data_IF_697248664323
#
_entry.id   IF_697248664323
#
_cell.length_a   1.000
_cell.length_b   1.000
_cell.length_c   1.000
_cell.angle_alpha   90.00
_cell.angle_beta   90.00
_cell.angle_gamma   90.00
#
_symmetry.space_group_name_H-M   'P 1'
#
loop_
_entity.id
_entity.type
_entity.pdbx_description
1 polymer ?
#
# COMPACT_ATOMS: atom_id res chain seq x y z
N UNK A 1 -11.96 -20.36 18.42
CA UNK A 1 -10.77 -21.42 17.57
C UNK A 1 -9.84 -20.40 18.23
N UNK A 2 -8.50 -21.17 18.50
CA UNK A 2 -7.53 -21.01 19.42
C UNK A 2 -6.28 -19.78 18.22
N UNK A 3 -5.53 -18.24 19.18
CA UNK A 3 -5.09 -17.96 18.05
C UNK A 3 -3.73 -18.75 17.61
N UNK A 4 -3.84 -19.90 18.40
CA UNK A 4 -2.79 -20.64 17.55
C UNK A 4 -2.66 -21.15 16.74
N UNK A 5 -3.86 -21.68 16.25
CA UNK A 5 -4.47 -21.99 15.33
C UNK A 5 -4.60 -21.36 13.67
N UNK A 6 -5.15 -19.84 13.91
CA UNK A 6 -5.12 -19.40 13.14
C UNK A 6 -3.46 -18.41 13.15
N UNK A 7 -2.40 -18.29 13.61
CA UNK A 7 -1.46 -18.17 13.35
C UNK A 7 -0.56 -19.22 12.69
N UNK A 8 -0.80 -20.01 12.63
CA UNK A 8 0.10 -21.51 12.24
C UNK A 8 -0.35 -21.73 10.50
N UNK A 9 -1.77 -21.14 10.26
CA UNK A 9 -2.95 -21.29 8.50
C UNK A 9 -1.83 -20.09 8.04
N UNK A 10 -2.46 -19.03 9.23
CA UNK A 10 -1.54 -17.76 8.21
C UNK A 10 0.00 -18.22 7.87
N UNK A 11 0.97 -18.51 8.53
CA UNK A 11 2.13 -18.72 8.32
C UNK A 11 2.20 -19.86 7.43
N UNK A 12 1.78 -20.84 7.37
CA UNK A 12 0.97 -21.53 5.90
C UNK A 12 1.26 -20.62 4.71
N UNK A 13 0.01 -20.00 4.60
CA UNK A 13 -0.66 -19.17 3.60
C UNK A 13 1.06 -17.92 3.26
N UNK A 14 1.50 -17.68 3.92
CA UNK A 14 2.52 -16.64 4.10
C UNK A 14 4.25 -17.51 3.51
N UNK A 15 4.36 -18.79 4.18
CA UNK A 15 5.32 -19.68 3.50
C UNK A 15 5.01 -20.16 2.07
N UNK A 16 3.59 -20.42 1.69
CA UNK A 16 3.35 -20.46 0.39
C UNK A 16 3.29 -19.39 -0.51
N UNK A 17 3.06 -18.42 -0.16
CA UNK A 17 3.22 -16.95 -0.94
C UNK A 17 5.09 -16.36 -1.07
N UNK A 18 5.63 -16.66 -0.04
CA UNK A 18 7.04 -16.64 0.12
C UNK A 18 7.36 -17.89 -1.72
N UNK A 19 6.83 -19.28 -1.04
CA UNK A 19 8.12 -20.00 -1.94
C UNK A 19 7.42 -20.19 -3.69
N UNK A 20 5.85 -19.22 -3.54
CA UNK A 20 5.80 -19.39 -4.47
C UNK A 20 6.11 -17.75 -5.21
N UNK A 21 7.11 -16.79 -4.50
CA UNK A 21 7.54 -15.42 -4.94
C UNK A 21 8.99 -16.21 -5.49
N UNK A 22 9.59 -17.05 -4.55
CA UNK A 22 11.10 -17.89 -4.96
C UNK A 22 10.98 -18.65 -5.78
N UNK A 23 9.78 -19.35 -6.24
CA UNK A 23 9.69 -20.29 -7.34
C UNK A 23 9.67 -19.11 -8.88
N UNK A 24 9.06 -18.43 -8.44
CA UNK A 24 9.33 -17.52 -9.86
C UNK A 24 10.24 -16.38 -9.86
N UNK A 25 10.88 -16.14 -8.81
CA UNK A 25 12.52 -15.45 -8.93
C UNK A 25 13.65 -16.55 -9.86
N UNK A 26 13.08 -17.86 -8.81
CA UNK A 26 14.38 -18.56 -9.58
C UNK A 26 14.27 -19.29 -11.14
N UNK A 27 12.99 -18.88 -11.64
CA UNK A 27 12.35 -18.66 -13.46
C UNK A 27 13.37 -17.80 -14.24
N UNK A 28 13.61 -16.81 -13.72
CA UNK A 28 14.54 -15.66 -14.54
C UNK A 28 15.35 -15.94 -15.40
N UNK A 29 15.54 -16.14 -16.47
CA UNK A 29 16.28 -16.28 -17.46
C UNK A 29 16.00 -14.91 -18.13
N UNK A 30 16.38 -14.48 -18.24
CA UNK A 30 16.57 -13.15 -19.74
C UNK A 30 16.32 -13.58 -20.84
N UNK A 31 15.75 -13.92 -21.47
CA UNK A 31 14.86 -14.02 -22.67
C UNK A 31 14.96 -12.47 -23.36
N UNK A 32 15.33 -12.01 -24.57
CA UNK A 32 14.63 -10.96 -25.10
C UNK A 32 13.63 -10.84 -26.02
N UNK A 33 12.81 -10.36 -25.23
CA UNK A 33 11.23 -10.29 -25.53
C UNK A 33 11.21 -9.96 -26.82
N UNK A 34 12.32 -9.42 -28.01
CA UNK A 34 12.29 -9.74 -29.42
C UNK A 34 13.28 -10.40 -29.80
N UNK A 35 13.44 -10.95 -30.86
CA UNK A 35 14.36 -11.47 -31.78
C UNK A 35 15.12 -11.11 -31.90
N UNK A 36 16.98 -10.85 -31.96
CA UNK A 36 17.78 -9.98 -32.43
C UNK A 36 18.00 -9.95 -33.84
N UNK A 37 17.89 -8.96 -34.28
CA UNK A 37 18.07 -8.74 -35.99
C UNK A 37 19.12 -9.28 -36.53
N UNK A 38 18.82 -10.59 -37.11
CA UNK A 38 19.74 -11.21 -38.13
C UNK A 38 20.80 -10.51 -38.98
N UNK A 39 21.81 -10.27 -39.09
CA UNK A 39 23.24 -9.63 -39.82
C UNK A 39 23.64 -10.32 -40.96
N UNK A 40 23.79 -10.10 -41.53
CA UNK A 40 23.67 -10.73 -43.19
C UNK A 40 25.36 -11.06 -43.42
N UNK A 41 26.07 -9.87 -42.18
CA UNK A 41 27.54 -9.79 -42.36
C UNK A 41 28.53 -10.50 -41.62
N UNK A 42 27.81 -11.56 -41.21
CA UNK A 42 28.57 -12.33 -40.23
C UNK A 42 29.08 -11.33 -39.04
N UNK A 43 27.90 -10.36 -38.30
CA UNK A 43 28.50 -9.20 -37.05
C UNK A 43 28.22 -10.32 -35.72
N UNK A 44 29.07 -10.57 -35.11
CA UNK A 44 28.75 -11.08 -34.11
C UNK A 44 28.41 -10.44 -33.18
N UNK A 45 27.32 -10.32 -32.44
CA UNK A 45 26.79 -9.37 -31.38
C UNK A 45 27.69 -8.96 -30.29
N UNK A 46 28.91 -8.05 -30.05
CA UNK A 46 29.30 -7.79 -28.88
C UNK A 46 28.30 -8.21 -27.79
N UNK A 47 28.72 -9.04 -26.30
CA UNK A 47 28.54 -9.05 -25.16
C UNK A 47 27.94 -7.65 -24.68
N UNK A 48 26.25 -7.62 -24.42
CA UNK A 48 26.41 -6.18 -23.89
C UNK A 48 27.15 -5.86 -22.62
N UNK A 49 28.09 -5.27 -22.79
CA UNK A 49 28.43 -4.59 -20.98
C UNK A 49 27.27 -3.70 -20.69
N UNK A 50 26.63 -4.17 -19.91
CA UNK A 50 26.13 -3.77 -18.59
C UNK A 50 26.42 -3.11 -17.74
N UNK A 51 26.03 -1.40 -18.07
CA UNK A 51 26.09 -0.07 -17.20
C UNK A 51 26.78 -0.65 -16.00
N UNK A 52 27.88 -0.32 -15.17
CA UNK A 52 27.94 -0.65 -13.79
C UNK A 52 26.73 -0.50 -12.94
N UNK A 53 26.26 -0.77 -12.18
CA UNK A 53 25.04 -1.15 -11.53
C UNK A 53 25.17 0.36 -10.73
N UNK A 54 23.76 1.45 -11.32
CA UNK A 54 24.06 3.11 -11.19
C UNK A 54 24.16 3.44 -9.65
N UNK A 55 24.06 2.76 -8.96
CA UNK A 55 24.52 3.54 -7.55
C UNK A 55 25.04 2.54 -6.44
N UNK A 56 24.44 1.20 -5.70
CA UNK A 56 25.25 0.18 -5.35
C UNK A 56 24.73 -1.42 -5.31
N UNK A 57 24.97 -2.49 -5.09
CA UNK A 57 25.08 -3.50 -4.70
C UNK A 57 23.66 -4.02 -4.46
N UNK A 58 22.33 -4.82 -5.16
CA UNK A 58 21.39 -4.80 -4.86
C UNK A 58 21.15 -5.61 -3.34
N UNK A 59 22.42 -6.43 -3.10
CA UNK A 59 22.37 -7.17 -1.88
C UNK A 59 22.42 -5.92 -0.27
N UNK A 60 23.17 -4.81 -0.79
CA UNK A 60 23.59 -4.10 0.42
C UNK A 60 22.06 -3.29 0.48
N UNK A 61 21.34 -3.24 -0.20
CA UNK A 61 19.71 -2.36 -0.15
C UNK A 61 19.28 -3.23 1.02
N UNK A 62 18.90 -5.02 0.42
CA UNK A 62 18.46 -5.92 1.34
C UNK A 62 18.85 -5.89 2.49
N UNK A 63 20.15 -5.96 2.98
CA UNK A 63 21.03 -5.90 4.06
C UNK A 63 20.64 -4.54 4.89
N UNK A 64 20.15 -3.64 4.08
CA UNK A 64 20.05 -2.46 5.20
C UNK A 64 18.90 -2.94 4.96
N UNK A 65 17.94 -3.11 4.34
CA UNK A 65 16.41 -3.23 5.09
C UNK A 65 16.19 -3.94 6.51
N UNK A 66 16.71 -5.13 6.16
CA UNK A 66 17.19 -6.08 7.39
C UNK A 66 17.46 -5.36 8.54
N UNK A 67 18.59 -4.47 8.55
CA UNK A 67 19.31 -4.41 9.70
C UNK A 67 18.53 -2.38 10.28
N UNK A 68 17.63 -2.36 9.00
CA UNK A 68 16.84 -1.27 9.72
C UNK A 68 15.26 -1.31 10.60
N UNK A 69 15.22 -2.23 9.52
CA UNK A 69 13.59 -2.88 9.89
C UNK A 69 13.69 -3.96 11.98
N UNK A 70 14.92 -4.38 11.68
CA UNK A 70 15.33 -5.07 12.95
C UNK A 70 15.86 -3.81 13.97
N UNK A 71 16.51 -2.84 13.73
CA UNK A 71 16.72 -1.85 14.23
C UNK A 71 15.38 -1.17 15.26
N UNK A 72 14.62 -0.95 13.85
CA UNK A 72 13.08 -0.38 14.20
C UNK A 72 12.73 -0.77 14.99
N UNK A 73 12.23 -2.58 15.53
CA UNK A 73 11.84 -3.27 16.21
C UNK A 73 12.72 -3.30 17.54
N UNK A 74 13.46 -3.29 17.64
CA UNK A 74 14.16 -3.37 18.66
C UNK A 74 14.23 -1.94 19.49
N UNK A 75 14.10 -1.09 18.39
CA UNK A 75 14.11 1.12 18.97
C UNK A 75 12.42 1.37 19.73
N UNK A 76 11.18 0.13 19.14
CA UNK A 76 9.89 0.66 19.44
C UNK A 76 9.60 -0.58 20.33
N UNK A 77 10.03 -1.72 20.38
CA UNK A 77 9.66 -3.05 21.04
C UNK A 77 10.61 -2.98 22.67
N UNK A 78 11.55 -2.78 22.38
CA UNK A 78 12.07 -2.60 23.56
C UNK A 78 12.94 -1.54 24.60
N UNK A 79 13.37 -0.46 23.39
CA UNK A 79 13.83 0.57 23.86
C UNK A 79 12.79 1.72 24.02
N UNK A 80 11.56 1.29 23.58
CA UNK A 80 10.26 2.30 23.87
C UNK A 80 10.73 4.00 23.54
N UNK A 81 11.39 4.24 22.72
CA UNK A 81 12.25 5.44 22.38
C UNK A 81 11.94 6.20 21.02
N UNK A 82 10.51 6.86 21.15
CA UNK A 82 10.36 7.79 19.67
C UNK A 82 11.53 8.66 19.00
N UNK A 83 12.61 8.98 19.75
CA UNK A 83 13.94 9.41 19.49
C UNK A 83 14.69 8.66 18.19
N UNK A 84 14.98 7.44 18.76
CA UNK A 84 15.31 6.46 17.63
C UNK A 84 14.78 6.13 16.98
N UNK A 85 13.51 5.79 16.86
CA UNK A 85 12.11 5.72 15.32
C UNK A 85 12.47 7.21 14.31
N UNK A 86 12.76 8.07 14.80
CA UNK A 86 12.99 9.24 14.10
C UNK A 86 14.29 8.93 13.75
N UNK A 87 15.52 9.35 14.57
CA UNK A 87 16.50 8.73 13.80
C UNK A 87 16.56 7.56 12.72
N UNK A 88 16.50 6.56 13.37
CA UNK A 88 15.96 5.51 11.95
C UNK A 88 15.47 6.02 10.68
N UNK A 89 13.99 6.91 10.81
CA UNK A 89 13.51 7.77 9.75
C UNK A 89 14.31 8.51 8.66
N UNK A 90 15.35 9.67 9.65
CA UNK A 90 16.07 10.13 8.96
C UNK A 90 16.90 9.43 8.21
N UNK A 91 17.74 8.37 8.51
CA UNK A 91 18.59 7.28 8.07
C UNK A 91 17.91 6.96 6.55
N UNK A 92 16.74 6.51 7.15
CA UNK A 92 15.97 5.36 5.44
C UNK A 92 15.44 6.68 4.61
N UNK A 93 15.02 7.49 5.49
CA UNK A 93 14.74 9.05 3.95
C UNK A 93 15.82 9.60 3.35
N UNK A 94 16.99 9.41 4.11
CA UNK A 94 18.41 10.22 3.40
C UNK A 94 18.96 9.11 2.44
N UNK A 95 18.90 7.39 2.37
CA UNK A 95 18.85 6.67 1.74
C UNK A 95 18.00 5.64 0.82
N UNK A 96 16.89 5.17 1.05
CA UNK A 96 16.13 4.70 0.18
C UNK A 96 14.96 5.74 -0.40
N UNK A 97 15.18 7.41 -0.08
CA UNK A 97 14.30 8.24 -0.32
C UNK A 97 15.01 8.88 -1.67
N UNK A 98 15.94 9.88 -0.89
CA UNK A 98 16.92 10.40 -1.86
C UNK A 98 18.01 9.90 -2.65
N UNK A 99 18.54 8.96 -1.75
CA UNK A 99 20.16 8.45 -2.68
C UNK A 99 19.35 7.31 -3.28
N UNK A 100 18.63 6.44 -3.42
CA UNK A 100 18.09 5.56 -4.12
C UNK A 100 17.09 5.83 -5.13
N UNK A 101 16.90 7.02 -5.01
CA UNK A 101 15.55 8.05 -5.85
C UNK A 101 13.73 7.02 -5.20
N UNK A 102 13.94 6.51 -4.37
CA UNK A 102 13.24 5.68 -4.01
C UNK A 102 12.12 4.37 -4.75
N UNK A 103 13.70 3.50 -5.16
CA UNK A 103 13.37 2.47 -5.75
C UNK A 103 14.68 1.90 -5.49
N UNK A 104 14.28 0.36 -4.70
CA UNK A 104 13.18 -0.16 -5.00
C UNK A 104 12.11 -0.19 -3.65
N UNK A 105 10.81 0.54 -4.32
CA UNK A 105 9.95 0.57 -2.89
C UNK A 105 9.00 -0.58 -3.15
N UNK A 106 8.43 -1.13 -2.16
CA UNK A 106 7.70 -2.16 -1.36
C UNK A 106 6.56 -2.09 -1.84
N UNK A 107 5.89 -0.25 -2.18
CA UNK A 107 4.74 -0.42 -2.53
C UNK A 107 4.62 -0.17 -3.58
N UNK A 108 5.39 0.14 -4.94
CA UNK A 108 5.46 -0.63 -6.17
C UNK A 108 5.92 -1.80 -6.24
N UNK A 109 7.02 -2.56 -5.39
CA UNK A 109 6.54 -3.71 -5.30
C UNK A 109 5.43 -4.69 -5.24
N UNK A 110 4.51 -4.30 -4.95
CA UNK A 110 3.33 -4.74 -4.83
C UNK A 110 2.73 -5.11 -6.05
N UNK A 111 2.88 -4.30 -7.18
CA UNK A 111 2.80 -4.29 -8.53
C UNK A 111 3.40 -5.22 -9.27
N UNK A 112 4.46 -5.20 -8.89
CA UNK A 112 5.82 -6.55 -9.93
C UNK A 112 5.23 -7.31 -9.04
N UNK A 113 4.64 -8.04 -7.89
CA UNK A 113 5.05 -9.14 -7.72
C UNK A 113 3.12 -9.73 -8.23
N UNK A 114 2.16 -8.86 -8.68
CA UNK A 114 0.68 -8.75 -8.88
C UNK A 114 1.28 -8.96 -10.50
N UNK A 115 2.22 -8.30 -10.81
CA UNK A 115 2.13 -8.77 -12.89
C UNK A 115 3.07 -10.14 -12.77
N UNK A 116 3.55 -10.71 -11.58
CA UNK A 116 4.16 -11.86 -12.27
C UNK A 116 3.20 -13.03 -11.46
N UNK A 117 2.34 -12.58 -10.99
CA UNK A 117 0.96 -13.89 -10.65
C UNK A 117 -0.05 -13.30 -11.67
N UNK A 118 -0.34 -12.54 -12.01
CA UNK A 118 -1.90 -12.18 -12.73
C UNK A 118 -1.45 -11.37 -14.01
N UNK A 119 -0.60 -10.97 -14.17
CA UNK A 119 -0.37 -10.25 -15.17
C UNK A 119 0.31 -10.74 -16.28
N UNK A 120 1.44 -10.30 -16.93
CA UNK A 120 2.20 -10.73 -17.97
C UNK A 120 2.97 -11.97 -17.93
N UNK A 121 3.42 -12.56 -16.44
CA UNK A 121 4.27 -13.06 -16.27
C UNK A 121 5.88 -12.86 -16.00
N UNK A 122 6.26 -11.21 -16.18
CA UNK A 122 7.53 -10.98 -16.15
C UNK A 122 7.97 -11.39 -14.46
N UNK A 123 8.92 -11.85 -15.33
CA UNK A 123 10.30 -12.28 -13.97
C UNK A 123 10.47 -11.52 -13.08
N UNK A 124 10.41 -11.87 -11.95
CA UNK A 124 10.43 -11.53 -11.24
C UNK A 124 11.42 -11.38 -9.98
N UNK A 125 12.50 -10.07 -10.14
CA UNK A 125 13.63 -10.12 -9.61
C UNK A 125 13.69 -10.39 -7.78
N UNK A 126 14.64 -11.37 -7.43
CA UNK A 126 14.61 -11.81 -5.97
C UNK A 126 14.68 -10.36 -5.19
N UNK A 127 15.56 -9.11 -5.47
CA UNK A 127 15.41 -7.86 -5.04
C UNK A 127 14.17 -7.46 -4.50
N UNK A 128 13.54 -7.33 -5.68
CA UNK A 128 11.46 -6.98 -5.54
C UNK A 128 11.44 -7.92 -4.51
N UNK A 129 11.18 -8.88 -4.74
CA UNK A 129 10.59 -9.81 -3.75
C UNK A 129 10.36 -9.56 -2.29
N UNK A 130 12.19 -9.47 -2.16
CA UNK A 130 12.65 -9.38 -0.63
C UNK A 130 12.05 -8.21 -0.77
N UNK A 131 11.88 -6.66 -0.84
CA UNK A 131 11.57 -6.09 -0.60
C UNK A 131 10.09 -5.64 -0.38
N UNK A 132 9.39 -6.44 -1.09
CA UNK A 132 7.80 -6.94 -0.89
C UNK A 132 8.10 -7.85 0.55
N UNK A 133 8.62 -8.76 0.74
CA UNK A 133 8.31 -10.05 2.26
C UNK A 133 8.72 -9.92 3.17
N UNK A 134 9.76 -9.01 3.60
CA UNK A 134 10.46 -8.61 4.81
C UNK A 134 9.61 -7.75 5.49
N UNK A 135 8.94 -6.72 5.00
CA UNK A 135 8.25 -6.10 5.92
C UNK A 135 6.81 -6.69 6.25
N UNK A 136 6.58 -7.32 5.44
CA UNK A 136 4.96 -8.18 5.19
C UNK A 136 5.31 -9.07 6.85
N UNK A 137 6.59 -9.87 6.26
CA UNK A 137 6.99 -10.72 7.83
C UNK A 137 7.29 -10.24 9.16
N UNK A 138 7.96 -9.31 8.68
CA UNK A 138 8.20 -8.16 10.18
C UNK A 138 6.62 -7.77 10.37
N UNK A 139 5.73 -7.37 9.63
CA UNK A 139 4.35 -7.10 10.05
C UNK A 139 3.40 -8.16 10.82
N UNK A 140 4.01 -9.31 10.53
CA UNK A 140 3.29 -10.48 11.15
C UNK A 140 3.74 -11.16 12.22
N UNK A 141 5.19 -10.70 12.75
CA UNK A 141 5.94 -10.80 14.36
C UNK A 141 5.91 -9.28 14.77
N UNK A 142 6.20 -8.55 14.50
CA UNK A 142 6.65 -7.10 15.59
C UNK A 142 5.60 -6.13 14.81
N UNK A 143 4.55 -6.27 14.25
CA UNK A 143 3.74 -5.04 13.86
C UNK A 143 4.35 -4.13 13.08
N UNK A 144 3.53 -3.10 12.29
CA UNK A 144 3.74 -2.46 11.28
C UNK A 144 5.21 -1.44 11.83
N UNK A 145 6.25 -2.07 12.15
CA UNK A 145 7.32 -1.35 12.34
C UNK A 145 8.13 -0.53 11.18
N UNK A 146 7.86 -1.32 10.15
CA UNK A 146 8.35 -0.45 8.61
C UNK A 146 8.10 0.68 8.22
N UNK A 147 6.77 0.84 8.41
CA UNK A 147 6.31 1.65 8.24
C UNK A 147 6.27 3.42 9.37
N UNK A 148 7.00 2.69 10.94
CA UNK A 148 7.42 3.29 11.88
C UNK A 148 8.49 4.23 11.11
N UNK A 149 9.32 3.48 10.89
CA UNK A 149 10.72 4.17 10.39
C UNK A 149 11.74 3.76 9.24
N UNK A 150 11.04 3.12 8.40
CA UNK A 150 12.05 2.44 6.97
C UNK A 150 11.47 2.72 5.71
N UNK A 151 10.12 3.06 6.10
CA UNK A 151 9.15 3.44 4.53
C UNK A 151 9.31 4.87 4.09
N UNK A 152 10.40 5.12 3.26
CA UNK A 152 10.78 6.60 3.06
C UNK A 152 9.53 7.69 3.02
N UNK A 153 8.69 6.99 2.21
CA UNK A 153 7.11 7.96 1.89
C UNK A 153 6.50 8.21 3.15
N UNK A 154 6.87 7.06 4.33
CA UNK A 154 6.11 7.31 5.60
C UNK A 154 7.10 7.87 6.78
N UNK A 155 8.44 8.13 6.68
CA UNK A 155 9.12 9.15 7.47
C UNK A 155 9.41 10.34 6.69
N UNK A 156 9.01 11.14 5.64
CA UNK A 156 8.96 11.67 4.92
C UNK A 156 7.70 12.92 5.87
N UNK A 157 6.31 12.27 5.76
CA UNK A 157 5.10 12.68 5.75
C UNK A 157 5.58 12.49 7.46
N UNK A 158 6.30 11.64 8.47
CA UNK A 158 6.21 11.83 9.92
C UNK A 158 7.09 13.14 10.54
N UNK A 159 8.22 13.71 9.15
CA UNK A 159 8.76 15.24 9.77
C UNK A 159 7.86 15.82 9.22
N UNK A 160 7.16 15.77 8.70
CA UNK A 160 5.77 17.02 8.56
C UNK A 160 4.72 17.24 9.53
N UNK A 161 4.82 15.98 9.82
CA UNK A 161 3.21 16.28 11.06
C UNK A 161 3.96 16.67 12.66
N UNK A 162 3.87 18.17 12.33
CA UNK A 162 4.04 18.90 13.84
C UNK A 162 3.07 19.40 14.51
N UNK A 163 1.80 19.61 13.80
CA UNK A 163 0.65 19.54 14.94
C UNK A 163 -0.49 18.86 14.47
N UNK A 164 -0.12 17.61 14.80
CA UNK A 164 -1.33 16.24 14.27
C UNK A 164 -2.15 16.25 15.26
N UNK A 165 -3.91 16.74 14.09
CA UNK A 165 -5.18 16.59 14.93
C UNK A 165 -5.60 15.14 14.83
N UNK A 166 -6.41 14.66 15.56
CA UNK A 166 -7.27 13.49 15.78
C UNK A 166 -8.46 13.76 14.63
N UNK A 167 -8.14 12.70 13.56
CA UNK A 167 -9.44 12.89 12.38
C UNK A 167 -10.81 12.15 13.43
N UNK A 168 -11.92 12.82 13.11
CA UNK A 168 -13.30 12.26 13.76
C UNK A 168 -13.54 10.47 13.05
N UNK A 169 -13.29 9.69 13.89
CA UNK A 169 -13.37 8.52 13.79
C UNK A 169 -14.59 7.87 12.45
N UNK A 170 -15.74 8.51 12.18
CA UNK A 170 -16.28 8.16 10.73
C UNK A 170 -15.49 8.82 9.72
N UNK A 171 -14.47 9.90 9.49
CA UNK A 171 -14.21 10.53 8.24
C UNK A 171 -12.79 9.58 8.21
N UNK A 172 -12.01 9.24 9.44
CA UNK A 172 -11.03 8.37 9.28
C UNK A 172 -11.79 6.91 8.33
N UNK A 173 -12.83 6.46 9.15
CA UNK A 173 -12.96 5.13 8.65
C UNK A 173 -13.71 5.35 7.29
N UNK A 174 -14.34 6.27 6.48
CA UNK A 174 -14.75 6.53 5.61
C UNK A 174 -13.51 6.87 4.57
N UNK A 175 -12.66 7.74 4.80
CA UNK A 175 -11.16 8.04 4.29
C UNK A 175 -10.21 6.71 3.74
N UNK A 176 -10.22 5.88 5.16
CA UNK A 176 -9.73 4.57 5.22
C UNK A 176 -10.20 3.27 3.71
N UNK A 177 -11.37 3.90 3.62
CA UNK A 177 -11.72 2.74 1.89
C UNK A 177 -10.68 3.20 0.88
N UNK A 178 -10.45 4.71 0.67
CA UNK A 178 -9.38 5.13 -0.30
C UNK A 178 -8.15 3.82 -0.50
N UNK A 179 -7.71 3.64 0.98
CA UNK A 179 -6.76 2.57 0.36
C UNK A 179 -6.87 1.93 -0.09
N UNK A 180 -8.49 0.75 0.38
CA UNK A 180 -8.84 -0.59 -0.14
C UNK A 180 -8.87 -0.35 -1.80
N UNK A 181 -9.82 1.00 -2.09
CA UNK A 181 -10.73 1.33 -3.67
C UNK A 181 -9.22 1.48 -4.18
N UNK A 182 -7.89 1.92 -3.83
CA UNK A 182 -6.64 1.94 -4.54
C UNK A 182 -5.67 0.42 -4.88
N UNK A 183 -5.68 0.15 -3.97
CA UNK A 183 -5.59 -1.76 -3.95
C UNK A 183 -6.45 -1.87 -5.10
N UNK A 184 -7.35 -2.29 -4.70
CA UNK A 184 -8.32 -2.84 -5.78
C UNK A 184 -7.93 -2.05 -7.33
N UNK A 185 -7.90 -1.43 -7.39
CA UNK A 185 -7.73 -0.47 -8.89
C UNK A 185 -6.18 -0.74 -9.02
N UNK A 186 -5.59 -1.26 -8.38
CA UNK A 186 -4.21 -1.63 -8.70
C UNK A 186 -3.96 -2.89 -9.23
N UNK A 187 -5.01 -3.63 -8.80
CA UNK A 187 -5.29 -5.21 -9.01
C UNK A 187 -5.90 -5.18 -10.43
N UNK A 188 -6.98 -4.52 -10.38
CA UNK A 188 -7.67 -4.01 -11.66
C UNK A 188 -6.54 -3.34 -12.87
N UNK A 189 -5.94 -2.56 -12.63
CA UNK A 189 -4.79 -2.53 -13.67
C UNK A 189 -3.98 -3.27 -14.15
N UNK A 190 -3.43 -4.16 -13.27
CA UNK A 190 -2.57 -5.34 -13.53
C UNK A 190 -3.15 -6.30 -14.55
N UNK A 191 -4.40 -6.49 -14.01
CA UNK A 191 -5.53 -7.26 -14.75
C UNK A 191 -5.98 -7.47 -16.11
N UNK A 192 -6.28 -5.60 -16.47
CA UNK A 192 -6.75 -5.00 -17.56
C UNK A 192 -5.91 -4.40 -18.35
N UNK A 193 -4.15 -4.59 -17.77
CA UNK A 193 -3.09 -4.29 -19.01
C UNK A 193 -2.58 -3.10 -18.74
N UNK A 194 -3.31 -2.17 -17.72
CA UNK A 194 -3.17 -0.14 -17.64
C UNK A 194 -1.74 -0.12 -16.72
N UNK A 195 -1.11 -1.43 -16.87
CA UNK A 195 0.48 -0.64 -16.10
C UNK A 195 0.28 -0.99 -15.32
N UNK A 196 1.63 -0.33 -14.36
CA UNK A 196 1.95 -0.14 -12.91
C UNK A 196 1.46 1.58 -12.67
N UNK A 197 0.47 1.68 -12.61
CA UNK A 197 -0.40 2.64 -11.88
C UNK A 197 0.21 3.46 -10.96
N UNK A 198 0.42 2.75 -9.72
CA UNK A 198 0.98 3.29 -8.42
C UNK A 198 2.46 3.91 -8.71
N UNK A 199 3.43 3.24 -9.85
CA UNK A 199 4.44 4.12 -9.51
C UNK A 199 4.25 5.38 -10.87
N UNK A 200 3.35 4.87 -11.69
CA UNK A 200 2.81 6.39 -12.67
C UNK A 200 2.07 7.59 -11.43
N UNK A 201 1.33 7.42 -10.81
CA UNK A 201 1.33 8.70 -10.23
C UNK A 201 1.39 8.66 -8.36
N UNK A 202 2.53 7.97 -8.02
CA UNK A 202 3.15 8.02 -6.63
C UNK A 202 3.56 9.36 -6.74
N UNK A 203 2.55 10.54 -5.53
CA UNK A 203 3.31 11.49 -5.56
C UNK A 203 4.88 11.98 -4.97
N UNK A 204 5.06 11.10 -4.26
CA UNK A 204 6.49 11.36 -3.47
C UNK A 204 7.63 10.82 -4.39
N UNK A 205 7.47 10.19 -5.03
CA UNK A 205 8.37 9.24 -6.25
C UNK A 205 9.12 11.26 -7.37
N UNK A 206 8.39 11.92 -7.41
CA UNK A 206 8.69 13.30 -7.91
C UNK A 206 9.99 14.11 -7.14
N UNK A 207 9.61 14.10 -5.89
CA UNK A 207 10.31 14.79 -4.91
C UNK A 207 11.85 13.76 -4.61
N UNK A 208 11.51 12.72 -4.55
CA UNK A 208 12.89 11.41 -4.51
C UNK A 208 13.53 11.77 -6.01
N UNK A 209 13.55 11.85 -6.89
CA UNK A 209 13.91 11.50 -7.82
C UNK A 209 14.31 13.07 -8.43
N UNK A 210 13.68 14.18 -7.64
CA UNK A 210 13.96 15.76 -8.13
C UNK A 210 13.72 16.08 -9.41
N UNK A 211 12.80 15.32 -9.79
CA UNK A 211 12.09 15.43 -11.17
C UNK A 211 10.44 15.07 -10.86
N UNK A 212 9.94 15.06 -11.86
CA UNK A 212 8.43 14.97 -12.60
C UNK A 212 7.14 16.08 -13.20
N UNK A 213 6.48 16.02 -13.04
CA UNK A 213 5.44 16.44 -13.88
C UNK A 213 4.64 17.29 -13.24
N UNK A 214 4.39 18.85 -12.94
CA UNK A 214 3.86 19.24 -11.96
C UNK A 214 2.79 19.22 -11.59
N UNK A 215 1.98 18.50 -12.15
CA UNK A 215 0.73 18.17 -11.33
C UNK A 215 1.35 16.88 -10.56
N UNK A 216 1.91 15.86 -10.30
CA UNK A 216 2.80 15.17 -9.80
C UNK A 216 2.95 15.87 -8.29
N UNK A 217 4.04 16.77 -8.81
CA UNK A 217 4.76 18.00 -7.98
C UNK A 217 4.07 18.51 -6.64
N UNK A 218 2.93 19.11 -7.47
CA UNK A 218 1.51 19.51 -6.83
C UNK A 218 1.02 19.08 -6.14
N UNK A 219 0.38 17.22 -6.26
CA UNK A 219 -0.33 16.37 -5.78
C UNK A 219 0.34 16.38 -3.95
N UNK A 220 1.55 16.02 -4.26
CA UNK A 220 2.58 15.66 -3.35
C UNK A 220 2.48 16.46 -2.30
N UNK A 221 2.57 17.72 -2.76
CA UNK A 221 3.16 19.20 -1.77
C UNK A 221 1.93 19.38 -1.25
N UNK A 222 0.57 19.07 -1.87
CA UNK A 222 -0.97 19.20 -1.18
C UNK A 222 -0.60 18.24 -0.04
N UNK A 223 -0.14 17.13 -0.73
CA UNK A 223 -0.49 16.13 0.84
C UNK A 223 0.45 16.12 1.59
N UNK A 224 1.62 16.50 1.55
CA UNK A 224 3.15 16.49 2.69
C UNK A 224 2.58 17.99 3.46
N UNK A 225 1.33 19.27 2.46
CA UNK A 225 0.81 19.79 3.50
C UNK A 225 -0.32 19.95 4.09
N UNK A 226 -1.22 18.62 3.76
CA UNK A 226 -2.13 17.89 4.72
C UNK A 226 -1.17 17.12 5.64
N UNK A 227 -0.34 16.98 5.20
CA UNK A 227 0.76 15.97 6.23
C UNK A 227 0.68 16.71 7.64
N UNK A 228 0.80 18.55 7.75
CA UNK A 228 0.54 19.22 8.66
C UNK A 228 0.21 18.42 10.02
N UNK A 229 -1.08 18.49 9.47
CA UNK A 229 -2.26 18.26 10.53
C UNK A 229 -2.80 16.85 10.85
N UNK A 230 -2.82 16.29 9.19
CA UNK A 230 -2.98 15.18 9.46
C UNK A 230 -2.07 14.15 9.26
N UNK A 231 -1.94 13.17 10.51
CA UNK A 231 -0.90 12.68 10.26
C UNK A 231 -0.31 11.47 9.30
N UNK A 232 0.52 11.32 8.67
CA UNK A 232 0.90 10.43 7.48
C UNK A 232 -0.23 10.35 6.49
N UNK A 233 -1.14 11.03 6.03
CA UNK A 233 -1.99 10.83 5.13
C UNK A 233 -2.34 10.07 3.93
N UNK A 234 -0.78 9.81 3.17
CA UNK A 234 -0.95 8.82 2.08
C UNK A 234 -0.84 7.95 3.19
N UNK A 235 0.19 7.07 4.07
CA UNK A 235 0.09 5.70 4.29
C UNK A 235 -0.98 5.30 5.20
N UNK A 236 -2.34 6.12 5.58
CA UNK A 236 -3.44 6.05 6.50
C UNK A 236 -4.44 5.67 4.98
N UNK A 237 -4.40 6.43 3.81
CA UNK A 237 -5.74 6.85 3.01
C UNK A 237 -5.08 6.26 1.69
N UNK A 238 -4.14 6.37 1.02
CA UNK A 238 -3.86 5.84 -0.42
C UNK A 238 -3.05 4.69 -0.24
N UNK A 239 -1.43 4.55 0.47
CA UNK A 239 -1.01 3.24 0.37
C UNK A 239 -1.65 2.33 0.25
N UNK A 240 -1.58 1.20 -0.82
CA UNK A 240 -2.24 -0.25 -0.68
C UNK A 240 -1.66 -1.21 -0.10
N UNK A 241 -0.15 -1.13 -0.15
CA UNK A 241 0.88 -1.84 1.15
C UNK A 241 0.76 -1.90 2.15
N UNK A 242 0.03 -0.10 2.25
CA UNK A 242 -0.59 -0.20 4.15
C UNK A 242 -1.87 -0.90 4.60
N UNK A 243 -2.37 -1.31 3.27
CA UNK A 243 -3.83 -2.15 3.81
C UNK A 243 -3.60 -3.94 4.11
N UNK A 244 -2.37 -4.05 3.35
CA UNK A 244 -1.70 -6.02 3.06
C UNK A 244 -0.87 -5.59 4.82
N UNK A 245 0.16 -4.74 5.23
CA UNK A 245 0.77 -4.33 6.46
C UNK A 245 -0.07 -4.60 7.85
N UNK A 246 -1.62 -3.97 7.17
CA UNK A 246 -2.58 -4.11 8.06
C UNK A 246 -3.18 -5.42 8.41
N UNK A 247 -3.23 -6.06 7.51
CA UNK A 247 -4.33 -7.29 7.30
C UNK A 247 -2.98 -8.66 8.30
N UNK A 248 -1.75 -8.45 7.83
CA UNK A 248 -0.18 -9.10 8.59
C UNK A 248 -0.46 -8.92 10.21
N UNK A 249 -0.62 -7.31 10.10
CA UNK A 249 0.07 -6.79 11.93
C UNK A 249 -1.16 -6.97 12.85
N UNK A 250 -2.59 -7.69 12.49
CA UNK A 250 -3.66 -7.77 13.17
C UNK A 250 -2.68 -9.06 14.07
N UNK A 251 -2.34 -10.10 13.19
CA UNK A 251 -1.66 -11.43 13.94
C UNK A 251 -0.60 -11.20 14.33
N UNK A 252 0.06 -10.07 14.56
CA UNK A 252 1.55 -9.74 15.51
C UNK A 252 2.07 -10.35 16.71
N UNK A 253 2.70 -11.10 17.02
CA UNK A 253 2.85 -11.79 17.96
C UNK A 253 3.42 -10.77 19.28
N UNK A 254 4.00 -9.73 18.72
CA UNK A 254 4.73 -9.08 19.61
C UNK A 254 4.07 -7.86 19.20
N UNK A 255 3.86 -7.16 19.77
CA UNK A 255 3.44 -5.08 18.80
C UNK A 255 3.58 -4.61 20.40
N UNK A 256 4.01 -3.14 19.49
CA UNK A 256 4.27 -1.85 20.34
C UNK A 256 2.64 -1.83 21.41
N UNK A 257 3.02 -2.19 22.37
CA UNK A 257 1.88 -2.03 23.88
C UNK A 257 2.30 -0.28 24.65
N UNK A 258 1.11 0.10 24.92
CA UNK A 258 1.01 1.43 25.35
C UNK A 258 1.68 1.49 26.68
N UNK A 259 1.79 0.33 27.55
CA UNK A 259 2.46 0.84 28.80
C UNK A 259 3.21 -0.09 28.91
N UNK A 260 4.51 -0.04 30.05
CA UNK A 260 5.44 -1.10 30.05
C UNK A 260 5.30 -2.00 31.00
N UNK A 261 4.47 -1.46 31.78
CA UNK A 261 3.32 -2.21 33.38
C UNK A 261 1.61 -1.93 32.85
N UNK A 262 1.58 -2.87 33.84
CA UNK A 262 0.19 -2.68 34.36
C UNK A 262 -0.34 -1.30 33.96
N UNK A 263 -1.67 -1.14 33.63
CA UNK A 263 -2.02 -0.06 32.92
C UNK A 263 -2.82 0.98 33.82
N UNK A 264 -2.84 2.21 34.71
CA UNK A 264 -3.54 2.99 35.57
C UNK A 264 -4.76 3.95 35.00
N UNK A 265 -5.03 3.06 33.44
CA UNK A 265 -6.03 4.05 32.95
C UNK A 265 -6.48 5.46 33.02
N UNK A 266 -5.25 6.23 33.06
CA UNK A 266 -5.01 7.32 33.27
C UNK A 266 -5.61 7.70 31.79
N UNK A 267 -5.88 7.63 30.58
CA UNK A 267 -6.70 8.36 29.95
C UNK A 267 -5.52 9.02 28.46
N UNK A 268 -4.58 9.66 28.83
CA UNK A 268 -4.04 10.49 28.52
C UNK A 268 -3.56 9.88 26.90
N UNK A 269 -2.99 8.26 26.60
CA UNK A 269 -3.07 8.04 25.96
C UNK A 269 -3.93 8.13 24.15
N UNK A 270 -5.27 8.18 24.84
CA UNK A 270 -6.23 8.38 24.30
C UNK A 270 -6.31 9.65 23.13
N UNK A 271 -5.81 11.06 23.63
CA UNK A 271 -4.91 12.41 22.92
C UNK A 271 -4.19 12.12 22.52
N UNK A 272 -3.25 11.65 22.91
CA UNK A 272 -1.59 11.65 22.17
C UNK A 272 -1.94 11.13 21.14
N UNK A 273 -2.27 10.02 20.49
CA UNK A 273 -2.34 9.39 19.53
C UNK A 273 -3.36 9.62 17.95
N UNK A 274 -2.43 10.41 17.00
CA UNK A 274 -3.40 11.31 15.91
C UNK A 274 -3.73 9.86 14.74
N UNK A 275 -3.17 8.66 15.06
CA UNK A 275 -4.01 7.81 14.16
C UNK A 275 -5.00 6.97 14.57
N UNK A 276 -5.57 7.70 15.99
CA UNK A 276 -7.45 6.50 16.91
C UNK A 276 -6.69 5.30 16.70
N UNK A 277 -5.69 4.81 17.02
CA UNK A 277 -5.38 3.68 17.02
C UNK A 277 -5.50 2.85 18.53
N UNK A 278 -5.68 4.06 19.45
CA UNK A 278 -6.28 3.55 20.85
C UNK A 278 -7.41 2.72 21.17
N UNK A 279 -7.79 1.60 21.63
CA UNK A 279 -9.14 0.87 21.99
C UNK A 279 -9.28 1.22 23.94
N UNK A 280 -10.38 2.26 23.73
CA UNK A 280 -10.34 2.24 25.14
C UNK A 280 -11.01 0.81 26.13
N UNK A 281 -10.87 0.54 27.57
CA UNK A 281 -11.55 -0.21 28.09
C UNK A 281 -13.16 -0.52 28.07
N UNK A 282 -13.67 -1.66 28.17
CA UNK A 282 -15.15 -1.94 28.05
C UNK A 282 -15.76 -0.56 29.04
N UNK A 283 -16.60 0.08 28.84
CA UNK A 283 -17.96 0.97 29.30
C UNK A 283 -18.29 0.22 30.69
N UNK A 284 -18.18 0.83 31.54
CA UNK A 284 -19.28 -0.04 32.65
C UNK A 284 -20.44 -0.33 32.31
N UNK A 285 -21.27 0.56 31.45
CA UNK A 285 -22.73 0.09 31.08
C UNK A 285 -22.42 -0.86 30.05
N UNK A 286 -22.05 -2.35 29.60
CA UNK A 286 -21.98 -2.78 28.27
C UNK A 286 -23.22 -3.06 27.08
N UNK A 287 -23.58 -2.48 26.29
CA UNK A 287 -24.52 -3.31 25.30
C UNK A 287 -25.04 -4.39 25.59
N UNK A 288 -26.69 -4.68 25.43
CA UNK A 288 -26.45 -6.29 26.34
C UNK A 288 -26.29 -6.68 24.45
N UNK A 289 -25.53 -8.43 24.91
CA UNK A 289 -25.35 -9.14 23.91
C UNK A 289 -26.38 -9.25 22.90
N UNK A 290 -27.50 -9.41 23.08
CA UNK A 290 -28.32 -9.55 21.89
C UNK A 290 -28.85 -8.52 21.02
N UNK A 291 -28.63 -7.31 21.62
CA UNK A 291 -28.40 -6.01 20.65
C UNK A 291 -26.89 -6.35 19.44
N UNK A 292 -26.62 -7.08 20.45
CA UNK A 292 -24.97 -7.12 19.09
C UNK A 292 -24.75 -7.66 18.32
N UNK A 293 -25.87 -9.32 18.95
CA UNK A 293 -25.52 -10.16 17.71
C UNK A 293 -26.62 -10.01 16.70
N UNK A 294 -27.84 -9.30 17.11
CA UNK A 294 -28.89 -9.18 16.36
C UNK A 294 -28.53 -8.73 15.53
N UNK A 295 -27.75 -6.96 15.35
CA UNK A 295 -26.77 -6.85 14.53
C UNK A 295 -25.83 -6.88 13.63
N UNK A 296 -25.17 -7.95 14.39
CA UNK A 296 -23.97 -8.49 13.54
C UNK A 296 -24.80 -9.42 12.62
N UNK A 297 -26.25 -10.42 12.82
CA UNK A 297 -26.69 -11.12 11.88
C UNK A 297 -27.37 -10.36 10.51
N UNK A 298 -27.57 -9.22 10.56
CA UNK A 298 -28.54 -8.25 10.34
C UNK A 298 -27.00 -7.77 9.22
N UNK A 299 -26.14 -7.87 9.96
CA UNK A 299 -25.01 -6.94 8.67
C UNK A 299 -24.68 -8.56 7.87
N UNK A 300 -24.40 -9.51 8.59
CA UNK A 300 -24.25 -10.61 7.48
C UNK A 300 -25.17 -11.07 6.31
N UNK A 301 -26.26 -10.97 6.76
CA UNK A 301 -27.50 -11.40 5.83
C UNK A 301 -27.48 -9.88 4.48
N UNK A 302 -27.29 -8.40 4.90
CA UNK A 302 -26.88 -7.64 4.18
C UNK A 302 -25.83 -7.50 3.06
N UNK A 303 -24.26 -8.85 3.76
CA UNK A 303 -23.23 -8.76 3.39
C UNK A 303 -23.47 -9.05 1.82
N UNK A 304 -24.04 -10.03 1.84
CA UNK A 304 -24.32 -10.49 -0.32
C UNK A 304 -24.88 -9.50 -1.01
N UNK A 305 -26.53 -8.75 -0.34
CA UNK A 305 -27.17 -7.67 -0.97
C UNK A 305 -25.97 -6.18 -1.62
N UNK A 306 -25.35 -6.42 -0.19
CA UNK A 306 -24.01 -4.79 -0.73
C UNK A 306 -23.15 -4.93 -1.75
N UNK A 307 -22.44 -6.51 -1.30
CA UNK A 307 -21.48 -7.04 -2.84
C UNK A 307 -22.25 -6.77 -3.91
N UNK A 308 -23.20 -7.66 -4.02
CA UNK A 308 -24.45 -7.69 -5.23
C UNK A 308 -24.66 -5.91 -5.93
N UNK A 309 -24.93 -5.04 -5.01
CA UNK A 309 -25.14 -4.19 -5.64
C UNK A 309 -24.20 -2.92 -6.04
N UNK A 310 -22.79 -3.16 -4.88
CA UNK A 310 -21.59 -2.54 -5.25
C UNK A 310 -20.83 -3.39 -6.51
N UNK A 311 -21.03 -4.49 -6.82
CA UNK A 311 -20.81 -5.39 -7.90
C UNK A 311 -21.39 -4.23 -9.46
N UNK A 312 -22.86 -4.62 -9.09
CA UNK A 312 -23.97 -3.58 -10.15
C UNK A 312 -22.73 -2.50 -10.64
N UNK A 313 -22.80 -1.36 -9.27
CA UNK A 313 -22.19 -0.37 -9.64
C UNK A 313 -20.99 -0.01 -10.61
N UNK A 314 -20.10 -1.13 -9.68
CA UNK A 314 -18.79 -1.49 -10.77
C UNK A 314 -18.88 -1.70 -11.88
N UNK A 315 -19.55 -2.46 -12.59
CA UNK A 315 -19.64 -2.95 -14.07
C UNK A 315 -20.41 -1.70 -14.58
N UNK A 316 -21.39 -1.14 -13.94
CA UNK A 316 -21.80 0.28 -14.27
C UNK A 316 -20.82 1.40 -14.73
N UNK A 317 -20.40 1.51 -13.99
CA UNK A 317 -18.58 2.50 -14.20
C UNK A 317 -17.48 2.10 -15.18
N UNK A 318 -17.54 1.01 -15.86
CA UNK A 318 -16.19 0.33 -16.67
C UNK A 318 -16.28 1.55 -17.63
N UNK A 319 -16.60 2.73 -18.34
CA UNK A 319 -16.14 3.49 -19.25
C UNK A 319 -15.42 3.81 -18.72
N UNK A 320 -15.76 5.38 -17.40
CA UNK A 320 -14.65 5.38 -16.59
C UNK A 320 -13.23 4.35 -16.14
N UNK A 321 -13.57 3.64 -15.97
CA UNK A 321 -12.45 2.68 -15.24
C UNK A 321 -11.09 2.48 -16.77
N UNK A 322 -12.33 2.08 -17.88
CA UNK A 322 -11.23 2.14 -18.98
C UNK A 322 -10.34 3.08 -19.21
N UNK A 323 -10.95 4.41 -19.33
CA UNK A 323 -9.51 5.41 -19.02
C UNK A 323 -8.86 5.30 -18.16
N UNK A 324 -8.38 4.42 -17.65
CA UNK A 324 -7.01 4.08 -16.84
C UNK A 324 -6.17 3.72 -18.18
N UNK A 325 -6.69 2.82 -18.91
CA UNK A 325 -5.66 2.03 -19.90
C UNK A 325 -5.49 3.42 -21.24
N UNK A 326 -4.12 3.17 -21.55
CA UNK A 326 -3.76 4.38 -22.41
C UNK A 326 -4.27 4.19 -23.50
N UNK A 327 -4.40 3.27 -24.42
CA UNK A 327 -5.31 2.96 -26.18
C UNK A 327 -6.50 3.88 -25.55
N UNK A 328 -6.96 3.52 -24.84
CA UNK A 328 -8.76 4.10 -24.50
C UNK A 328 -8.44 5.64 -24.15
N UNK A 329 -7.84 6.47 -23.53
CA UNK A 329 -6.93 7.24 -23.37
C UNK A 329 -6.79 8.14 -24.74
N UNK A 330 -5.72 7.68 -25.73
CA UNK A 330 -5.20 7.72 -26.93
C UNK A 330 -6.77 7.62 -27.96
N UNK A 331 -7.69 6.49 -27.58
CA UNK A 331 -8.37 6.45 -28.57
C UNK A 331 -9.57 7.67 -28.52
N UNK A 332 -9.97 8.18 -26.91
CA UNK A 332 -10.61 9.37 -26.83
C UNK A 332 -10.27 10.70 -27.08
N UNK A 333 -8.78 10.74 -27.11
CA UNK A 333 -8.04 11.46 -27.36
C UNK A 333 -7.97 12.09 -28.73
N UNK A 334 -7.50 11.20 -29.79
CA UNK A 334 -8.00 11.39 -31.25
C UNK A 334 -8.89 11.46 -31.79
N UNK A 335 -10.27 10.92 -31.01
CA UNK A 335 -11.69 11.57 -31.60
C UNK A 335 -11.96 12.79 -30.99
N UNK A 336 -11.37 13.64 -30.36
CA UNK A 336 -11.55 14.61 -29.11
C UNK A 336 -11.08 15.68 -30.75
N UNK A 337 -9.89 15.42 -31.14
CA UNK A 337 -9.09 16.23 -32.01
C UNK A 337 -9.77 16.07 -33.46
N UNK A 338 -10.12 14.51 -33.81
CA UNK A 338 -11.14 14.80 -34.90
C UNK A 338 -12.49 15.90 -34.57
N UNK A 339 -12.82 15.56 -33.70
CA UNK A 339 -13.87 16.35 -33.64
C UNK A 339 -14.13 17.53 -33.25
N UNK A 340 -12.47 18.67 -33.37
CA UNK A 340 -12.25 20.22 -33.19
C UNK A 340 -12.55 20.33 -31.76
N UNK A 341 -12.60 19.26 -31.03
CA UNK A 341 -13.23 19.67 -29.14
C UNK A 341 -11.85 20.50 -28.66
N UNK A 342 -10.79 19.68 -29.13
CA UNK A 342 -9.29 20.12 -28.25
C UNK A 342 -8.69 20.51 -29.49
N UNK A 343 -7.74 21.56 -29.19
CA UNK A 343 -6.93 22.44 -29.98
C UNK A 343 -5.14 21.50 -29.87
N UNK A 344 -4.18 21.12 -30.68
CA UNK A 344 -3.41 21.12 -30.62
C UNK A 344 -3.35 19.19 -30.59
N UNK A 345 -1.59 18.69 -31.25
CA UNK A 345 -1.89 17.40 -30.66
C UNK A 345 -0.83 17.20 -29.54
N UNK A 346 -1.08 15.52 -29.27
CA UNK A 346 0.23 15.18 -28.43
C UNK A 346 0.96 14.63 -28.64
N UNK A 347 2.23 14.29 -28.35
CA UNK A 347 3.03 13.34 -28.55
C UNK A 347 2.86 11.75 -28.82
N UNK A 348 1.88 11.52 -28.21
CA UNK A 348 0.85 9.87 -27.99
C UNK A 348 0.46 10.08 -29.27
N UNK A 349 -0.67 11.35 -29.59
CA UNK A 349 -1.29 11.52 -31.05
C UNK A 349 0.07 11.31 -32.28
N UNK A 350 0.68 12.23 -31.98
CA UNK A 350 1.91 12.54 -33.52
C UNK A 350 1.96 10.93 -33.72
N UNK A 351 3.20 10.58 -32.67
CA UNK A 351 3.71 9.30 -32.49
C UNK A 351 2.56 8.15 -33.39
N UNK A 352 1.18 7.93 -32.61
CA UNK A 352 0.35 7.30 -33.29
C UNK A 352 0.02 7.47 -34.74
N UNK A 353 -0.05 8.93 -35.14
CA UNK A 353 -0.50 9.30 -36.86
C UNK A 353 0.81 9.14 -37.77
N UNK A 354 2.26 8.87 -37.41
CA UNK A 354 3.10 8.21 -37.95
C UNK A 354 3.43 6.81 -37.87
N UNK A 355 2.81 6.10 -37.23
CA UNK A 355 2.83 4.54 -37.16
C UNK A 355 1.52 4.06 -38.03
N UNK A 356 1.52 2.63 -37.92
CA UNK A 356 1.05 1.53 -39.17
C UNK A 356 -0.20 1.36 -38.84
N UNK A 357 -0.68 2.03 -37.57
CA UNK A 357 -1.79 1.42 -36.71
C UNK A 357 -2.78 2.47 -37.78
N UNK A 358 -3.81 1.79 -37.92
CA UNK A 358 -5.17 2.71 -38.33
C UNK A 358 -6.23 3.13 -37.50
N UNK A 359 -6.83 4.14 -37.66
CA UNK A 359 -7.85 5.31 -36.50
C UNK A 359 -8.64 4.16 -36.27
N UNK A 360 -9.53 3.35 -37.49
CA UNK A 360 -10.62 2.23 -36.83
C UNK A 360 -9.88 0.82 -36.46
N UNK A 361 -8.81 0.67 -36.39
CA UNK A 361 -8.24 -0.64 -35.53
C UNK A 361 -7.90 -0.22 -34.13
N UNK A 362 -7.47 0.99 -33.84
CA UNK A 362 -7.40 1.83 -32.62
C UNK A 362 -8.67 1.94 -32.10
N UNK A 363 -9.78 2.60 -32.37
CA UNK A 363 -11.16 2.40 -31.79
C UNK A 363 -11.71 0.88 -31.33
N UNK A 364 -11.47 -0.20 -32.60
CA UNK A 364 -12.20 -1.29 -32.03
C UNK A 364 -11.16 -1.99 -30.95
N UNK A 365 -9.50 -1.65 -30.81
CA UNK A 365 -8.80 -2.08 -29.88
C UNK A 365 -9.81 -1.46 -28.33
N UNK A 366 -9.97 -0.04 -28.45
CA UNK A 366 -10.38 0.50 -27.18
C UNK A 366 -11.71 0.42 -27.25
N UNK A 367 -13.07 0.03 -27.86
CA UNK A 367 -13.69 -0.82 -27.45
C UNK A 367 -13.57 -2.34 -27.01
N UNK A 368 -12.84 -3.13 -27.28
CA UNK A 368 -12.02 -4.64 -26.91
C UNK A 368 -11.98 -4.40 -25.68
N UNK A 369 -11.29 -3.77 -25.29
CA UNK A 369 -10.67 -2.80 -23.77
C UNK A 369 -11.60 -2.52 -22.65
N UNK A 370 -12.46 -1.81 -23.03
CA UNK A 370 -13.74 -1.54 -22.65
C UNK A 370 -14.56 -2.47 -21.95
N UNK A 371 -15.25 -3.55 -22.90
CA UNK A 371 -15.87 -4.80 -22.62
C UNK A 371 -15.17 -5.42 -21.63
N UNK A 372 -13.61 -5.47 -21.63
CA UNK A 372 -13.10 -6.11 -20.48
C UNK A 372 -13.35 -5.50 -18.78
N UNK A 373 -13.31 -4.28 -19.38
CA UNK A 373 -13.46 -3.84 -18.32
C UNK A 373 -15.07 -3.84 -17.40
N UNK A 374 -15.95 -4.25 -18.18
CA UNK A 374 -17.14 -4.77 -17.16
C UNK A 374 -16.68 -5.87 -15.85
N UNK A 375 -16.67 -6.79 -16.60
CA UNK A 375 -16.29 -7.89 -15.62
C UNK A 375 -15.22 -7.54 -14.60
N UNK A 376 -14.23 -6.51 -14.45
CA UNK A 376 -13.12 -6.34 -13.58
C UNK A 376 -13.88 -4.99 -13.06
N UNK A 377 -14.51 -4.10 -13.66
CA UNK A 377 -15.35 -2.98 -12.71
C UNK A 377 -16.32 -3.70 -11.70
N UNK A 378 -17.29 -5.10 -12.05
CA UNK A 378 -17.89 -5.42 -11.25
C UNK A 378 -17.21 -6.29 -10.00
N UNK A 379 -16.32 -6.96 -10.23
CA UNK A 379 -15.27 -7.84 -9.61
C UNK A 379 -14.28 -6.66 -8.07
N UNK A 380 -14.01 -5.07 -9.06
CA UNK A 380 -13.79 -3.88 -7.70
C UNK A 380 -14.84 -3.87 -7.05
N UNK A 381 -15.86 -3.94 -7.58
CA UNK A 381 -17.35 -2.97 -6.92
C UNK A 381 -17.38 -4.10 -5.69
N UNK A 382 -17.81 -5.31 -5.89
CA UNK A 382 -17.72 -6.41 -5.03
C UNK A 382 -16.85 -6.43 -3.81
N UNK A 383 -15.29 -6.19 -4.64
CA UNK A 383 -14.38 -6.26 -3.31
C UNK A 383 -13.96 -4.94 -2.29
N UNK A 384 -15.07 -3.88 -2.59
CA UNK A 384 -14.87 -3.03 -1.87
C UNK A 384 -15.70 -2.73 -1.31
N UNK A 385 -17.27 -3.41 -1.58
CA UNK A 385 -18.90 -3.57 -0.81
C UNK A 385 -17.99 -4.36 0.25
N UNK A 386 -17.52 -5.71 -0.02
CA UNK A 386 -16.98 -6.57 1.32
C UNK A 386 -15.93 -5.83 1.85
N UNK A 387 -15.32 -5.15 1.74
CA UNK A 387 -14.24 -3.99 2.22
C UNK A 387 -15.02 -3.50 3.31
N UNK A 388 -16.08 -2.63 2.68
CA UNK A 388 -17.03 -2.06 3.69
C UNK A 388 -17.59 -2.74 4.90
N UNK A 389 -18.07 -4.02 4.25
CA UNK A 389 -19.04 -4.16 5.26
C UNK A 389 -18.14 -5.22 6.13
N UNK A 390 -16.49 -5.63 6.23
CA UNK A 390 -15.55 -6.03 7.20
C UNK A 390 -15.25 -4.78 8.10
N UNK A 391 -15.50 -3.65 7.66
CA UNK A 391 -15.44 -3.13 8.56
C UNK A 391 -16.46 -2.46 9.53
N UNK A 392 -18.03 -2.60 9.18
CA UNK A 392 -18.89 -2.37 10.23
C UNK A 392 -19.15 -3.74 10.61
N UNK A 393 -18.65 -4.55 10.51
CA UNK A 393 -18.66 -6.25 11.04
C UNK A 393 -17.68 -5.71 12.29
N UNK A 394 -16.21 -5.10 12.35
CA UNK A 394 -15.25 -4.96 13.16
C UNK A 394 -15.95 -3.70 13.86
N UNK A 395 -16.98 -2.62 13.94
CA UNK A 395 -17.29 -2.03 14.10
C UNK A 395 -18.27 -2.55 15.58
N UNK A 396 -19.40 -3.53 14.91
CA UNK A 396 -20.17 -4.25 15.65
C UNK A 396 -19.49 -5.40 16.67
N UNK A 397 -18.65 -5.85 16.77
CA UNK A 397 -18.05 -6.70 17.80
C UNK A 397 -17.49 -5.47 18.77
N UNK A 398 -18.16 -6.37 19.64
CA UNK A 398 -18.20 -5.74 21.02
C UNK A 398 -16.90 -6.94 22.07
N UNK A 399 -15.88 -5.95 22.17
CA UNK A 399 -14.42 -6.04 22.64
C UNK A 399 -14.45 -6.38 24.19
N UNK A 400 -13.90 -7.05 24.87
CA UNK A 400 -14.15 -7.17 26.28
C UNK A 400 -12.29 -7.02 26.21
N UNK A 401 -11.90 -5.79 26.28
CA UNK A 401 -10.53 -5.41 27.27
C UNK A 401 -10.90 -4.56 28.56
N UNK A 402 -9.63 -4.83 29.57
CA UNK A 402 -10.05 -4.52 30.81
C UNK A 402 -9.36 -3.34 30.80
N UNK A 403 -8.14 -3.18 29.80
CA UNK A 403 -7.29 -2.07 29.92
C UNK A 403 -7.08 -1.33 28.68
N UNK A 404 -6.44 -0.25 28.33
CA UNK A 404 -6.48 0.12 27.18
C UNK A 404 -5.34 -0.33 26.44
N UNK A 405 -5.44 -0.79 25.50
CA UNK A 405 -5.05 -2.09 24.00
C UNK A 405 -5.04 -0.79 23.09
N UNK A 406 -3.36 -1.03 22.51
CA UNK A 406 -3.34 -0.53 20.86
C UNK A 406 -3.93 -1.47 19.89
N UNK A 407 -4.83 -1.18 19.09
CA UNK A 407 -5.00 -1.74 17.80
C UNK A 407 -4.27 -2.19 16.69
N UNK A 408 -3.41 -3.52 16.57
CA UNK A 408 -2.15 -3.80 15.99
C UNK A 408 -2.60 -3.65 14.08
N UNK A 409 -3.81 -3.57 14.20
CA UNK A 409 -4.42 -3.11 12.71
C UNK A 409 -3.92 -1.73 12.24
N UNK A 410 -4.00 -0.73 13.43
CA UNK A 410 -4.35 0.81 12.94
C UNK A 410 -2.94 1.13 13.58
N UNK A 411 -2.13 0.75 14.57
CA UNK A 411 -1.28 1.18 15.38
C UNK A 411 -0.01 1.39 14.03
N UNK A 412 0.58 1.79 13.67
CA UNK A 412 1.62 2.56 13.55
C UNK A 412 3.28 1.88 13.55
N UNK A 413 3.39 1.68 15.39
CA UNK A 413 4.56 1.77 15.93
C UNK A 413 5.38 2.60 16.05
N UNK A 414 4.58 3.94 16.26
CA UNK A 414 5.86 5.12 15.87
C UNK A 414 6.05 5.57 16.98
N UNK A 415 5.71 5.09 18.26
CA UNK A 415 6.23 5.31 19.69
C UNK A 415 5.93 6.55 19.90
N UNK A 416 5.07 7.46 19.73
CA UNK A 416 4.31 8.86 20.12
C UNK A 416 4.04 8.67 21.52
N UNK A 417 3.29 7.63 21.39
CA UNK A 417 2.36 7.71 22.50
C UNK A 417 3.23 7.34 23.85
N UNK A 418 4.51 6.49 23.80
CA UNK A 418 5.00 6.59 25.19
C UNK A 418 5.14 7.36 26.28
N UNK A 419 5.82 8.82 25.24
CA UNK A 419 6.64 9.90 26.23
C UNK A 419 4.98 10.18 27.14
N UNK A 420 4.10 10.12 27.29
CA UNK A 420 2.36 10.59 27.34
C UNK A 420 2.05 9.64 28.80
N UNK A 421 2.86 8.42 29.05
CA UNK A 421 2.53 7.25 29.48
C UNK A 421 3.41 7.44 31.05
N UNK A 422 3.13 8.04 32.02
CA UNK A 422 3.58 8.02 33.29
C UNK A 422 4.11 6.51 33.80
N UNK A 423 3.16 5.67 33.39
CA UNK A 423 4.21 4.18 33.88
C UNK A 423 5.57 3.94 33.18
N UNK A 424 5.70 5.10 32.30
CA UNK A 424 6.94 5.08 31.77
C UNK A 424 7.75 5.21 32.36
N UNK A 425 7.64 6.24 32.81
CA UNK A 425 8.76 7.28 33.77
C UNK A 425 8.97 6.71 34.98
N UNK A 426 7.96 6.20 35.50
CA UNK A 426 8.22 5.41 36.65
C UNK A 426 9.28 4.15 36.67
N UNK A 427 8.91 3.03 35.51
CA UNK A 427 9.58 2.26 35.20
C UNK A 427 11.28 2.40 34.69
N UNK A 428 11.22 4.06 34.53
CA UNK A 428 13.22 4.54 33.20
C UNK A 428 13.30 4.54 34.73
N UNK A 429 12.76 4.87 35.70
CA UNK A 429 13.60 5.60 37.47
C UNK A 429 14.21 4.52 38.08
N UNK A 430 13.13 3.19 38.23
CA UNK A 430 13.37 1.65 39.07
C UNK A 430 14.45 1.26 38.17
#
# INVERSE_FOLDING_TARGET
MNGALRHKMLMLCLVCAVGGCFALAAGAQTEFRFPRPEFSSGYQHKEMELPPAALTPPALDVILLVLLTGATAWAVLRRRSRNWALVLSLVSLAYFGFYRQGCVCSVGATQNVLNAFIGTGEVLTLTVALFFLIPLVTALYFGRVFCASVCPLGAAQEFCAVHPVQVPKAVDTALGMLAYAYLGITVLGIWTGCGFLICRYDPFVGFFRQGGSFNMLLAGGLLLAAGIFIARPYCRYLCPYGVLLRWTSIFARRHASITPAECIQCRLCEDACPYNAIIPPMPEEPEPQKIGTRRLGRLLVATPLVMLVAAGIGWSLHPLLSRLHPTVQLAERIAAEEAGTVTGTTIETDAFREGDQTVPSLYAEAHAINRRFKPAGAVLGAFLGLALCARLYRLSVLRHEHDYTADKGACLSCARCFKYCPVEDNHAQA
#
